data_IF_154004901796
#
_entry.id   IF_154004901796
#
_cell.length_a   1.000
_cell.length_b   1.000
_cell.length_c   1.000
_cell.angle_alpha   90.00
_cell.angle_beta   90.00
_cell.angle_gamma   90.00
#
_symmetry.space_group_name_H-M   'P 1'
#
loop_
_entity.id
_entity.type
_entity.pdbx_description
1 polymer ?
#
# COMPACT_ATOMS: atom_id res chain seq x y z
N UNK A 1 -9.91 -10.83 -16.71
CA UNK A 1 -9.41 -10.51 -16.88
C UNK A 1 -7.53 -10.80 -16.32
N UNK A 2 -6.84 -10.84 -17.75
CA UNK A 2 -5.19 -11.49 -17.15
C UNK A 2 -4.37 -9.97 -17.47
N UNK A 3 -3.04 -9.87 -16.99
CA UNK A 3 -1.98 -8.74 -17.19
C UNK A 3 -1.86 -8.39 -18.30
N UNK A 4 -1.89 -9.12 -19.35
CA UNK A 4 -1.90 -9.11 -20.96
C UNK A 4 -2.77 -8.38 -21.70
N UNK A 5 -4.26 -8.51 -20.97
CA UNK A 5 -5.51 -7.70 -21.20
C UNK A 5 -5.41 -6.51 -20.62
N UNK A 6 -4.90 -6.37 -19.65
CA UNK A 6 -4.50 -5.00 -18.85
C UNK A 6 -3.46 -4.22 -19.80
N UNK A 7 -2.43 -4.67 -20.42
CA UNK A 7 -1.73 -4.46 -21.05
C UNK A 7 -1.99 -3.76 -22.51
N UNK A 8 -2.73 -4.80 -22.75
CA UNK A 8 -3.13 -4.16 -24.78
C UNK A 8 -4.49 -2.71 -24.44
N UNK A 9 -5.23 -2.76 -22.89
CA UNK A 9 -5.93 -1.76 -23.11
C UNK A 9 -5.38 -0.25 -22.89
N UNK A 10 -4.01 -0.24 -22.52
CA UNK A 10 -3.41 0.72 -22.79
C UNK A 10 -3.00 1.56 -23.97
N UNK A 11 -3.53 0.58 -25.01
CA UNK A 11 -3.27 1.29 -26.54
C UNK A 11 -4.84 1.94 -26.89
N UNK A 12 -5.76 1.49 -26.31
CA UNK A 12 -6.96 2.47 -26.49
C UNK A 12 -6.61 3.78 -26.10
N UNK A 13 -7.20 4.78 -27.76
CA UNK A 13 -7.40 6.27 -27.46
C UNK A 13 -8.82 6.51 -26.52
N UNK A 14 -7.76 7.13 -24.96
CA UNK A 14 -8.51 7.48 -24.00
C UNK A 14 -8.83 8.90 -23.85
N UNK A 15 -8.67 9.94 -24.86
CA UNK A 15 -8.36 11.41 -24.73
C UNK A 15 -9.71 11.62 -24.52
N UNK A 16 -10.71 11.09 -24.65
CA UNK A 16 -12.44 11.46 -24.56
C UNK A 16 -13.02 11.08 -23.20
N UNK A 17 -11.87 10.05 -22.40
CA UNK A 17 -12.34 9.83 -20.99
C UNK A 17 -12.25 10.92 -20.27
N UNK A 18 -12.93 10.40 -18.94
CA UNK A 18 -12.89 11.30 -17.29
C UNK A 18 -11.72 11.16 -16.45
N UNK A 19 -10.66 12.67 -16.98
CA UNK A 19 -9.06 12.49 -16.30
C UNK A 19 -9.50 12.40 -14.69
N UNK A 20 -8.37 11.46 -14.34
CA UNK A 20 -8.14 11.36 -12.72
C UNK A 20 -6.92 11.09 -12.09
N UNK A 21 -6.45 12.04 -11.75
CA UNK A 21 -4.93 12.50 -10.94
C UNK A 21 -4.79 11.47 -9.69
N UNK A 22 -3.92 10.63 -9.73
CA UNK A 22 -3.36 9.26 -8.42
C UNK A 22 -2.31 9.58 -8.06
N UNK A 23 -1.92 9.87 -7.00
CA UNK A 23 -0.67 9.92 -6.36
C UNK A 23 -0.21 8.40 -5.94
N UNK A 24 0.64 8.06 -6.32
CA UNK A 24 1.28 6.61 -5.79
C UNK A 24 2.44 6.92 -5.11
N UNK A 25 2.24 6.61 -3.87
CA UNK A 25 3.15 6.10 -2.73
C UNK A 25 3.79 5.05 -2.38
N UNK A 26 4.87 4.38 -2.96
CA UNK A 26 5.14 2.66 -2.53
C UNK A 26 6.12 3.02 -1.85
N UNK A 27 7.19 1.52 -1.69
CA UNK A 27 8.13 1.14 -1.18
C UNK A 27 8.98 0.20 -1.74
N UNK A 28 8.32 0.01 -2.88
CA UNK A 28 8.63 -1.02 -4.26
C UNK A 28 8.46 -0.48 -5.16
N UNK A 29 8.98 -1.23 -6.45
CA UNK A 29 8.42 -1.17 -7.95
C UNK A 29 7.50 -1.08 -7.89
N UNK A 30 6.82 -0.63 -8.75
CA UNK A 30 5.23 0.11 -9.10
C UNK A 30 5.05 -0.15 -10.53
N UNK A 31 5.96 -0.20 -11.27
CA UNK A 31 5.47 0.00 -13.09
C UNK A 31 4.07 -0.65 -13.55
N UNK A 32 4.16 -2.48 -12.63
CA UNK A 32 3.55 -3.45 -13.58
C UNK A 32 2.10 -3.25 -12.98
N UNK A 33 2.49 -2.72 -11.77
CA UNK A 33 0.54 -2.12 -10.98
C UNK A 33 0.29 -1.18 -11.62
N UNK A 34 0.63 -0.22 -12.02
CA UNK A 34 0.60 1.46 -12.67
C UNK A 34 -0.16 0.92 -14.31
N UNK A 35 1.05 -0.38 -15.00
CA UNK A 35 0.32 -0.45 -15.83
C UNK A 35 -1.55 -1.31 -16.09
N UNK A 36 -1.38 -2.17 -14.95
CA UNK A 36 -2.55 -3.18 -14.47
C UNK A 36 -3.57 -1.99 -13.96
N UNK A 37 -3.41 -1.20 -13.34
CA UNK A 37 -5.01 -0.33 -12.75
C UNK A 37 -5.27 0.79 -13.94
N UNK A 38 -4.35 0.87 -15.26
CA UNK A 38 -4.07 2.30 -15.92
C UNK A 38 -5.19 1.47 -17.26
N UNK A 39 -4.54 0.31 -17.00
CA UNK A 39 -5.58 -1.11 -18.63
C UNK A 39 -6.86 -1.25 -17.67
N UNK A 40 -6.89 -1.25 -16.34
CA UNK A 40 -8.68 -2.06 -15.63
C UNK A 40 -9.37 -0.92 -15.89
N UNK A 41 -8.96 0.83 -15.68
CA UNK A 41 -9.20 1.67 -15.75
C UNK A 41 -9.87 2.23 -17.24
N UNK A 42 -9.29 1.65 -18.21
CA UNK A 42 -10.15 2.06 -19.50
C UNK A 42 -11.61 1.30 -19.54
N UNK A 43 -11.80 0.13 -18.92
CA UNK A 43 -12.94 -0.43 -19.03
C UNK A 43 -14.08 0.39 -17.60
N UNK A 44 -13.97 1.32 -17.42
CA UNK A 44 -14.57 2.22 -16.92
C UNK A 44 -14.55 3.69 -17.32
N UNK A 45 -13.80 3.82 -18.68
CA UNK A 45 -13.92 4.76 -19.65
C UNK A 45 -13.18 6.40 -18.73
N UNK A 46 -12.05 5.64 -17.97
CA UNK A 46 -11.88 6.56 -17.24
C UNK A 46 -9.76 6.40 -18.14
N UNK A 47 -8.90 8.32 -17.61
CA UNK A 47 -7.96 8.19 -18.20
C UNK A 47 -6.87 8.42 -16.98
N UNK A 48 -6.27 7.36 -16.44
CA UNK A 48 -5.76 7.46 -15.08
C UNK A 48 -4.36 7.92 -15.41
N UNK A 49 -4.17 9.44 -14.48
CA UNK A 49 -2.80 9.97 -14.41
C UNK A 49 -2.36 9.34 -13.38
N UNK A 50 -1.76 8.64 -13.29
CA UNK A 50 -0.55 7.91 -11.71
C UNK A 50 0.95 8.60 -12.05
N UNK A 51 0.87 9.63 -10.73
CA UNK A 51 2.40 9.71 -10.36
C UNK A 51 2.59 9.15 -9.07
N UNK A 52 4.19 8.46 -9.45
CA UNK A 52 4.97 8.33 -8.47
C UNK A 52 5.63 8.75 -7.82
N UNK A 53 5.36 8.16 -6.27
CA UNK A 53 6.32 8.75 -5.50
C UNK A 53 6.82 8.08 -4.09
N UNK A 54 8.17 8.05 -3.57
CA UNK A 54 8.31 7.03 -2.66
C UNK A 54 7.99 7.52 -1.13
N UNK A 55 8.30 6.60 -0.32
CA UNK A 55 8.21 7.67 1.45
C UNK A 55 8.84 8.80 1.43
N UNK A 56 10.22 8.65 1.05
CA UNK A 56 10.76 9.75 1.02
C UNK A 56 10.57 10.93 0.59
N UNK A 57 9.26 11.17 0.01
CA UNK A 57 8.98 12.46 -0.82
C UNK A 57 7.43 12.40 0.07
N UNK A 58 7.11 11.88 1.37
CA UNK A 58 6.26 11.99 1.90
C UNK A 58 6.87 12.79 3.37
N UNK A 59 8.27 12.38 3.21
CA UNK A 59 9.16 13.46 4.41
C UNK A 59 9.49 14.84 3.90
N UNK A 60 9.23 15.01 2.64
CA UNK A 60 9.95 16.27 1.50
C UNK A 60 8.79 17.55 1.58
N UNK A 61 8.55 18.17 2.23
CA UNK A 61 7.51 19.50 2.11
C UNK A 61 7.40 19.84 0.09
N UNK A 62 8.75 19.81 -0.06
CA UNK A 62 9.29 20.46 -1.35
C UNK A 62 8.55 19.84 -2.56
N UNK A 63 8.28 17.98 -2.14
CA UNK A 63 8.41 17.27 -3.01
C UNK A 63 6.87 17.53 -3.90
N UNK A 64 7.20 17.05 -5.35
CA UNK A 64 5.70 17.37 -6.07
C UNK A 64 4.40 16.63 -5.56
N UNK A 65 4.99 15.81 -4.41
CA UNK A 65 3.53 15.28 -3.77
C UNK A 65 2.76 16.31 -3.33
N UNK A 66 2.97 17.43 -3.01
CA UNK A 66 2.84 18.27 -1.97
C UNK A 66 2.30 19.79 -2.93
N UNK A 67 2.72 19.81 -4.16
CA UNK A 67 2.67 20.92 -5.40
C UNK A 67 1.27 20.53 -6.18
N UNK A 68 0.63 19.54 -6.45
CA UNK A 68 0.33 18.74 -6.96
C UNK A 68 -1.29 18.71 -5.91
N UNK A 69 -2.74 18.41 -6.61
CA UNK A 69 -3.64 18.52 -6.41
C UNK A 69 -3.97 16.99 -7.19
N UNK A 70 -4.48 16.15 -6.59
CA UNK A 70 -4.81 14.66 -6.72
C UNK A 70 -6.17 14.36 -6.16
N UNK A 71 -6.90 13.76 -7.05
CA UNK A 71 -8.60 12.88 -6.68
C UNK A 71 -8.10 12.02 -5.89
N UNK A 72 -7.08 11.01 -5.71
CA UNK A 72 -7.13 10.17 -4.83
C UNK A 72 -5.39 10.02 -4.58
N UNK A 73 -5.47 9.54 -3.18
CA UNK A 73 -3.68 8.92 -2.60
C UNK A 73 -3.77 7.68 -2.31
N UNK A 74 -2.95 6.78 -2.92
CA UNK A 74 -2.88 5.25 -2.98
C UNK A 74 -1.42 4.97 -1.98
N UNK A 75 -1.71 5.00 -0.63
CA UNK A 75 -0.55 4.09 0.42
C UNK A 75 -0.13 2.96 0.14
N UNK A 76 0.82 2.43 -0.99
CA UNK A 76 1.00 0.69 -0.79
C UNK A 76 2.37 0.60 -0.42
N UNK A 77 2.28 0.01 0.92
CA UNK A 77 3.37 -0.37 1.69
C UNK A 77 3.76 -1.85 1.44
N UNK A 78 4.82 -2.61 1.29
CA UNK A 78 5.02 -3.45 1.67
C UNK A 78 5.42 -4.43 2.98
N UNK A 79 4.83 -5.62 2.98
CA UNK A 79 4.86 -6.08 4.32
C UNK A 79 6.31 -6.74 4.53
N UNK A 80 7.00 -7.01 3.52
CA UNK A 80 8.67 -7.07 3.53
C UNK A 80 9.50 -6.15 3.68
N UNK A 81 9.60 -4.96 3.36
CA UNK A 81 9.93 -3.71 3.67
C UNK A 81 9.44 -3.61 5.34
N UNK A 82 8.20 -3.36 5.78
CA UNK A 82 8.45 -2.96 6.86
C UNK A 82 8.78 -4.59 7.87
N UNK A 83 9.06 -5.69 7.06
CA UNK A 83 9.62 -7.16 7.83
C UNK A 83 11.05 -6.32 7.78
N UNK A 84 11.55 -5.92 7.10
CA UNK A 84 13.71 -5.60 6.51
C UNK A 84 13.42 -4.41 7.87
N UNK A 85 12.39 -3.56 8.46
CA UNK A 85 12.83 -2.54 9.00
C UNK A 85 12.44 -2.97 10.47
N UNK A 86 11.85 -3.89 11.12
CA UNK A 86 11.42 -4.88 12.07
C UNK A 86 12.27 -5.64 12.40
N UNK A 87 13.39 -6.21 11.72
CA UNK A 87 15.34 -6.89 11.84
C UNK A 87 15.65 -5.65 12.39
N UNK A 88 15.76 -4.64 12.20
CA UNK A 88 16.74 -3.81 12.64
C UNK A 88 16.66 -2.75 14.11
N UNK A 89 15.47 -3.24 14.63
CA UNK A 89 14.66 -2.41 16.04
C UNK A 89 15.07 -3.34 17.17
N UNK A 90 15.55 -2.51 18.30
CA UNK A 90 15.48 -3.29 19.64
C UNK A 90 14.08 -4.15 20.22
N UNK A 91 14.01 -4.65 20.92
CA UNK A 91 12.91 -5.42 21.56
C UNK A 91 12.14 -4.35 22.12
N UNK A 92 12.31 -3.36 22.66
CA UNK A 92 10.81 -2.83 22.93
C UNK A 92 10.60 -1.59 21.95
N UNK A 93 11.14 -1.01 20.42
CA UNK A 93 11.05 -0.96 19.33
C UNK A 93 10.44 -1.58 18.52
N UNK A 94 10.28 -2.58 18.42
CA UNK A 94 9.35 -3.87 18.40
C UNK A 94 8.26 -4.26 18.91
N UNK A 95 8.03 -4.25 20.37
CA UNK A 95 6.81 -3.54 21.15
C UNK A 95 5.86 -2.35 20.30
N UNK A 96 6.50 -1.67 20.04
CA UNK A 96 5.74 -0.62 19.88
C UNK A 96 6.17 -0.13 17.96
N UNK A 97 5.71 -1.23 17.51
CA UNK A 97 6.00 -1.15 15.72
C UNK A 97 4.57 -0.62 15.27
N UNK A 98 4.19 -1.01 15.75
CA UNK A 98 2.49 -0.94 15.25
C UNK A 98 2.19 0.74 15.59
N UNK A 99 1.94 0.60 16.87
CA UNK A 99 2.22 2.30 17.46
C UNK A 99 2.45 3.48 16.34
N UNK A 100 3.99 3.22 16.56
CA UNK A 100 4.70 4.34 15.25
C UNK A 100 4.16 3.89 13.83
N UNK A 101 4.03 2.84 13.50
CA UNK A 101 3.11 3.03 12.14
C UNK A 101 1.53 3.26 11.98
N UNK A 102 0.97 3.12 13.03
CA UNK A 102 -0.47 3.78 12.93
C UNK A 102 -0.18 5.08 13.19
N UNK A 103 0.81 5.28 14.16
CA UNK A 103 0.98 7.41 14.05
C UNK A 103 1.61 7.65 12.29
N UNK A 104 1.88 7.44 11.86
CA UNK A 104 2.46 7.70 10.35
C UNK A 104 1.39 7.43 9.36
N UNK A 105 0.35 6.45 9.58
CA UNK A 105 -0.82 6.27 9.04
C UNK A 105 -2.06 7.26 9.38
N UNK A 106 -1.74 7.60 10.33
CA UNK A 106 -3.03 8.56 10.81
C UNK A 106 -2.58 10.06 10.02
N UNK A 107 -1.47 10.31 10.49
CA UNK A 107 -0.45 11.45 10.31
C UNK A 107 -0.84 11.99 8.79
N UNK A 108 -0.68 10.68 7.93
CA UNK A 108 -0.88 10.90 6.35
C UNK A 108 -1.77 11.50 5.79
N UNK A 109 -3.07 10.41 6.50
CA UNK A 109 -4.46 10.44 6.28
C UNK A 109 -5.29 11.80 6.81
N UNK A 110 -4.60 12.44 7.81
CA UNK A 110 -4.94 13.70 7.98
C UNK A 110 -4.31 14.80 7.03
N UNK A 111 -3.55 14.55 6.73
CA UNK A 111 -2.37 15.87 5.77
C UNK A 111 -3.35 15.30 4.21
N UNK A 112 -3.74 14.73 4.02
CA UNK A 112 -4.20 14.62 2.28
C UNK A 112 -5.86 13.96 2.60
N UNK A 113 -6.48 15.18 3.57
CA UNK A 113 -7.63 14.73 3.82
C UNK A 113 -8.91 15.66 2.44
N UNK A 114 -8.33 15.98 1.83
CA UNK A 114 -9.30 16.61 0.52
C UNK A 114 -9.22 15.71 -0.61
N UNK A 115 -7.99 14.75 -0.49
CA UNK A 115 -8.18 13.94 -1.41
C UNK A 115 -8.72 12.08 -0.83
N UNK A 116 -9.61 11.43 -1.80
CA UNK A 116 -9.37 10.51 -1.51
C UNK A 116 -8.20 9.04 -0.95
N UNK A 117 -8.40 8.85 0.35
CA UNK A 117 -6.79 8.06 0.30
C UNK A 117 -7.49 6.68 0.26
N UNK A 118 -6.33 5.60 0.06
CA UNK A 118 -6.82 4.03 -0.40
C UNK A 118 -5.22 3.78 -0.02
N UNK A 119 -5.55 3.34 1.59
CA UNK A 119 -4.78 2.39 2.54
C UNK A 119 -4.88 1.04 1.77
N UNK A 120 -3.91 0.87 1.68
CA UNK A 120 -3.64 -1.25 1.65
C UNK A 120 -2.88 -1.24 2.57
N UNK A 121 -4.26 -2.56 3.07
CA UNK A 121 -3.53 -3.27 4.44
C UNK A 121 -2.49 -4.32 4.67
N UNK A 122 -1.73 -4.93 5.06
CA UNK A 122 -0.68 -5.88 4.51
C UNK A 122 -1.05 -7.06 4.85
N UNK A 123 -0.49 -7.83 3.99
CA UNK A 123 -0.83 -9.13 3.99
C UNK A 123 0.09 -10.37 5.10
N UNK A 124 -0.56 -11.24 5.40
CA UNK A 124 -0.02 -12.21 6.58
C UNK A 124 1.34 -12.09 6.19
N UNK A 125 2.18 -12.41 6.78
CA UNK A 125 4.00 -12.52 7.17
C UNK A 125 4.03 -13.32 8.37
N UNK A 126 4.45 -14.31 8.15
CA UNK A 126 4.83 -14.94 9.38
C UNK A 126 6.09 -16.10 9.20
N UNK A 127 7.22 -15.31 10.05
CA UNK A 127 8.23 -16.39 10.03
C UNK A 127 8.89 -17.40 10.61
N UNK A 128 7.56 -17.67 11.58
CA UNK A 128 7.48 -19.07 12.00
C UNK A 128 8.71 -18.82 13.56
N UNK A 129 9.54 -17.75 13.86
CA UNK A 129 10.38 -17.79 14.52
C UNK A 129 9.73 -18.19 15.84
N UNK A 130 8.39 -17.70 16.05
CA UNK A 130 7.59 -18.08 17.63
C UNK A 130 6.90 -18.57 17.36
N UNK A 131 6.39 -19.05 16.35
CA UNK A 131 5.11 -19.97 15.65
C UNK A 131 4.22 -19.57 16.18
N UNK A 132 3.13 -20.40 16.76
CA UNK A 132 1.85 -19.71 17.34
C UNK A 132 1.65 -19.11 18.30
N UNK A 133 2.89 -19.22 19.26
CA UNK A 133 3.49 -18.53 20.21
C UNK A 133 3.10 -17.00 19.97
N UNK A 134 3.60 -16.67 18.49
CA UNK A 134 3.37 -15.24 17.94
C UNK A 134 2.68 -14.65 18.76
N UNK A 135 1.10 -14.51 18.22
CA UNK A 135 -0.48 -14.20 18.86
C UNK A 135 -0.26 -13.78 20.40
N UNK A 136 1.15 -14.23 21.18
CA UNK A 136 0.93 -13.81 22.56
C UNK A 136 2.03 -13.11 22.86
N UNK A 137 3.18 -12.56 22.10
CA UNK A 137 4.46 -12.07 21.94
C UNK A 137 4.34 -10.89 21.29
N UNK A 138 3.86 -9.97 22.26
CA UNK A 138 4.05 -8.50 21.55
C UNK A 138 5.02 -8.18 20.48
N UNK A 139 6.51 -8.36 21.28
CA UNK A 139 7.42 -7.95 20.51
C UNK A 139 7.27 -8.87 19.16
N UNK A 140 6.75 -9.72 18.51
CA UNK A 140 6.58 -10.40 17.49
C UNK A 140 6.16 -9.91 16.35
N UNK A 141 6.94 -10.12 15.28
CA UNK A 141 6.38 -9.42 13.59
C UNK A 141 5.10 -9.76 13.52
N UNK A 142 4.39 -10.94 13.46
CA UNK A 142 2.67 -10.91 13.63
C UNK A 142 2.08 -10.33 14.45
N UNK A 143 2.25 -10.43 16.03
CA UNK A 143 1.31 -9.88 16.46
C UNK A 143 0.99 -7.95 16.13
N UNK A 144 2.58 -7.14 15.50
CA UNK A 144 2.19 -6.27 15.72
C UNK A 144 1.65 -5.86 14.13
N UNK A 145 2.23 -6.64 12.94
CA UNK A 145 1.53 -6.44 11.64
C UNK A 145 -0.23 -6.69 12.09
N UNK A 146 -0.24 -7.68 12.88
CA UNK A 146 -1.87 -7.59 12.97
C UNK A 146 -2.24 -6.40 13.82
N UNK A 147 -1.63 -5.97 14.24
CA UNK A 147 -2.23 -5.08 15.19
C UNK A 147 -1.88 -3.59 14.49
N UNK A 148 -1.63 -3.57 13.53
CA UNK A 148 -1.80 -2.17 12.12
C UNK A 148 -2.54 -2.65 11.11
N UNK A 149 -2.97 -3.93 10.63
CA UNK A 149 -4.43 -4.12 10.54
C UNK A 149 -5.82 -3.38 10.89
N UNK A 150 -5.51 -4.06 12.41
CA UNK A 150 -6.69 -3.80 13.37
C UNK A 150 -6.26 -2.14 13.06
N UNK A 151 -5.60 -1.36 13.55
CA UNK A 151 -5.76 -0.04 13.05
C UNK A 151 -5.96 0.78 12.33
N UNK A 152 -4.96 0.35 11.11
CA UNK A 152 -5.99 0.71 9.38
C UNK A 152 -7.43 0.61 10.02
N UNK A 153 -8.19 -0.33 10.16
CA UNK A 153 -9.88 -0.66 10.26
C UNK A 153 -10.11 0.99 10.97
N UNK A 154 -10.08 1.07 12.13
CA UNK A 154 -10.18 2.17 13.21
C UNK A 154 -9.48 3.52 11.86
N UNK A 155 -8.83 3.84 11.88
CA UNK A 155 -7.86 4.95 10.75
C UNK A 155 -9.22 5.19 9.91
N UNK A 156 -9.76 4.49 9.13
CA UNK A 156 -10.51 4.34 7.69
C UNK A 156 -12.29 4.48 8.21
N UNK A 157 -12.64 4.36 9.48
CA UNK A 157 -13.64 4.08 10.36
C UNK A 157 -13.60 5.73 10.94
N UNK A 158 -13.00 5.89 11.39
CA UNK A 158 -12.66 7.67 11.73
C UNK A 158 -12.73 8.71 10.44
N UNK A 159 -12.03 8.09 9.41
CA UNK A 159 -11.83 9.45 8.21
C UNK A 159 -12.84 8.97 6.70
N UNK A 160 -14.28 9.61 6.43
CA UNK A 160 -15.12 8.82 5.95
C UNK A 160 -14.41 9.07 4.23
N UNK A 161 -12.91 10.01 4.03
CA UNK A 161 -12.94 9.63 2.87
C UNK A 161 -11.12 8.90 2.58
N UNK A 162 -10.89 7.77 3.70
CA UNK A 162 -10.26 6.63 3.82
C UNK A 162 -10.82 5.81 3.83
N UNK A 163 -10.06 4.64 2.57
CA UNK A 163 -10.13 3.33 2.56
C UNK A 163 -9.43 2.30 2.63
N UNK A 164 -10.16 1.09 2.62
CA UNK A 164 -8.82 -0.13 2.71
C UNK A 164 -9.28 -0.91 1.35
N UNK A 165 -7.90 -0.83 1.06
CA UNK A 165 -7.47 -1.78 -0.37
C UNK A 165 -7.71 -3.46 0.79
N UNK A 166 -8.13 -4.16 0.71
CA UNK A 166 -7.97 -5.71 1.37
C UNK A 166 -6.74 -6.81 0.67
N UNK A 167 -5.57 -6.27 1.39
CA UNK A 167 -4.73 -7.64 0.39
C UNK A 167 -4.51 -8.59 1.32
N UNK A 168 -4.69 -8.29 2.94
CA UNK A 168 -5.34 -9.44 3.52
C UNK A 168 -5.98 -10.78 3.30
N UNK A 169 -6.88 -9.69 2.66
CA UNK A 169 -8.02 -11.24 2.32
C UNK A 169 -7.75 -11.73 0.94
N UNK A 170 -7.14 -10.88 0.08
CA UNK A 170 -6.98 -11.37 -1.07
C UNK A 170 -5.86 -12.62 -1.22
N UNK A 171 -4.88 -12.21 -0.18
CA UNK A 171 -3.90 -13.26 0.13
C UNK A 171 -4.55 -14.84 0.42
N UNK A 172 -6.04 -14.33 1.50
CA UNK A 172 -6.23 -15.83 1.71
C UNK A 172 -7.05 -16.43 0.79
N UNK A 173 -7.71 -15.43 -0.27
CA UNK A 173 -8.24 -16.02 -0.89
C UNK A 173 -7.81 -16.45 -2.02
N UNK A 174 -6.51 -15.96 -2.71
CA UNK A 174 -5.94 -16.75 -3.21
C UNK A 174 -4.82 -18.06 -3.62
N UNK A 175 -5.30 -18.71 -4.11
CA UNK A 175 -4.56 -20.28 -4.19
C UNK A 175 -2.96 -19.73 -5.36
N UNK A 176 -2.91 -18.48 -5.17
CA UNK A 176 -1.28 -17.95 -5.91
C UNK A 176 -0.95 -17.56 -4.81
N UNK A 177 0.56 -17.53 -4.41
CA UNK A 177 1.73 -16.85 -3.96
C UNK A 177 1.43 -15.37 -4.88
N UNK A 178 1.09 -14.49 -3.88
CA UNK A 178 1.19 -13.03 -3.89
C UNK A 178 1.98 -11.95 -4.43
N UNK A 179 3.61 -13.18 -3.86
CA UNK A 179 5.20 -12.30 -4.34
C UNK A 179 5.96 -13.58 -4.95
N UNK A 180 6.64 -13.20 -5.55
CA UNK A 180 7.30 -13.89 -6.39
C UNK A 180 8.39 -13.59 -5.87
N UNK A 181 9.38 -14.34 -4.85
CA UNK A 181 10.66 -13.94 -5.01
C UNK A 181 11.51 -13.89 -5.99
N UNK A 182 11.42 -14.17 -6.93
CA UNK A 182 12.45 -14.11 -7.60
C UNK A 182 12.58 -12.58 -8.40
N UNK A 183 11.05 -12.16 -8.85
CA UNK A 183 10.90 -10.91 -8.80
C UNK A 183 11.42 -9.41 -8.51
N UNK A 184 10.90 -10.11 -6.76
CA UNK A 184 11.29 -9.43 -6.24
C UNK A 184 12.89 -8.89 -5.66
N UNK A 185 13.30 -9.92 -5.72
CA UNK A 185 14.81 -9.44 -5.54
C UNK A 185 15.77 -8.62 -6.64
N UNK A 186 14.77 -9.06 -7.84
CA UNK A 186 15.59 -8.84 -9.27
C UNK A 186 15.31 -7.27 -9.47
N UNK A 187 13.82 -6.50 -8.66
CA UNK A 187 13.28 -5.11 -8.51
C UNK A 187 13.68 -4.61 -8.01
N UNK A 188 13.74 -4.85 -6.68
CA UNK A 188 14.41 -4.11 -5.51
C UNK A 188 15.79 -3.96 -5.43
#
# INVERSE_FOLDING_TARGET
MDFLDLKRNLKINNSAFIEWDIALIADSSTQLYIQAIRGYAVEFELNLRVHEYTLQDVYQPSSGLYSNIFQTIILFLSPEKLLEEFYTLSEIEREDLSVTKLNFYNEFTERFSDSSVILYNLRELNEGIWGNYANKHQASFLFQLRSINIGLMRIANEHSYCYIQDMAITQARSNVALCDPRLYTTAD
#
